data_IF_100701986315
#
_entry.id   IF_100701986315
#
_cell.length_a   1.000
_cell.length_b   1.000
_cell.length_c   1.000
_cell.angle_alpha   90.00
_cell.angle_beta   90.00
_cell.angle_gamma   90.00
#
_symmetry.space_group_name_H-M   'P 1'
#
loop_
_entity.id
_entity.type
_entity.pdbx_description
1 polymer ?
#
# COMPACT_ATOMS: atom_id res chain seq x y z
N UNK A 1 1.52 5.11 -0.60
CA UNK A 1 2.57 4.57 0.11
C UNK A 1 2.53 5.35 1.74
N UNK A 2 2.16 4.99 2.55
CA UNK A 2 2.26 5.21 4.12
C UNK A 2 3.24 4.90 4.18
N UNK A 3 4.63 5.64 4.11
CA UNK A 3 5.68 5.36 4.80
C UNK A 3 6.05 4.21 5.97
N UNK A 4 5.77 3.43 6.12
CA UNK A 4 5.95 2.45 6.91
C UNK A 4 7.01 2.70 8.46
N UNK A 5 6.90 3.42 9.46
CA UNK A 5 7.46 3.51 10.70
C UNK A 5 8.20 2.49 10.95
N UNK A 6 9.96 2.75 10.59
CA UNK A 6 10.61 1.64 11.04
C UNK A 6 11.22 1.79 12.57
N UNK A 7 10.88 0.97 13.41
CA UNK A 7 11.15 0.99 14.58
C UNK A 7 12.80 0.53 14.52
N UNK A 8 13.92 1.45 14.84
CA UNK A 8 15.11 1.17 15.41
C UNK A 8 15.43 0.19 16.12
N UNK A 9 16.63 -0.54 15.82
CA UNK A 9 16.88 -2.38 16.54
C UNK A 9 17.75 -1.87 17.71
N UNK A 10 17.93 -0.71 18.10
CA UNK A 10 19.04 -0.56 19.27
C UNK A 10 18.25 0.27 19.93
N UNK A 11 17.17 1.51 19.80
CA UNK A 11 16.27 1.95 21.01
C UNK A 11 14.91 2.21 20.25
N UNK A 12 14.57 1.47 20.01
CA UNK A 12 12.87 1.14 19.42
C UNK A 12 12.30 2.49 19.19
N UNK A 13 12.87 4.02 18.60
CA UNK A 13 12.72 4.89 18.25
C UNK A 13 11.83 4.51 16.99
N UNK A 14 10.64 5.31 16.59
CA UNK A 14 9.94 4.84 15.30
C UNK A 14 10.85 6.27 14.29
N UNK A 15 11.25 5.35 13.12
CA UNK A 15 12.32 6.88 12.07
C UNK A 15 11.06 6.68 11.22
N UNK A 16 11.09 7.71 10.02
CA UNK A 16 10.65 7.75 8.82
C UNK A 16 11.16 6.31 7.82
N UNK A 17 10.26 5.93 7.14
CA UNK A 17 11.53 4.79 6.46
C UNK A 17 11.98 5.10 5.54
N UNK A 18 12.47 6.39 5.04
CA UNK A 18 13.81 6.87 4.31
C UNK A 18 14.85 6.96 4.79
N UNK A 19 14.60 7.47 6.00
CA UNK A 19 16.14 7.69 6.73
C UNK A 19 16.73 6.84 6.77
N UNK A 20 18.20 6.87 6.82
CA UNK A 20 19.94 6.34 6.71
C UNK A 20 20.31 5.56 8.23
N UNK A 21 19.87 6.70 9.13
CA UNK A 21 20.29 6.52 10.78
C UNK A 21 19.14 6.34 11.42
N UNK A 22 19.08 5.91 12.80
CA UNK A 22 17.96 6.50 13.91
C UNK A 22 18.33 7.91 14.30
N UNK A 23 17.36 9.09 14.18
CA UNK A 23 16.71 10.09 15.00
C UNK A 23 17.51 10.13 16.23
N UNK A 24 17.32 9.10 17.21
CA UNK A 24 17.73 9.00 18.32
C UNK A 24 18.98 9.20 18.72
N UNK A 25 19.25 7.50 18.60
CA UNK A 25 20.56 6.97 18.67
C UNK A 25 21.84 6.77 17.43
N UNK A 26 21.63 7.41 16.27
CA UNK A 26 22.11 7.42 15.21
C UNK A 26 22.68 6.11 14.66
N UNK A 27 22.32 5.01 15.05
CA UNK A 27 22.78 3.85 15.09
C UNK A 27 22.06 3.49 12.82
N UNK A 28 23.14 3.06 12.44
CA UNK A 28 22.36 2.81 11.31
C UNK A 28 20.34 1.81 11.13
N UNK A 29 20.31 2.42 10.64
CA UNK A 29 18.84 1.38 10.62
C UNK A 29 18.75 0.36 8.98
N UNK A 30 17.99 -0.61 9.63
CA UNK A 30 18.19 -1.53 8.61
C UNK A 30 17.09 -1.25 7.06
N UNK A 31 17.56 -1.61 5.96
CA UNK A 31 16.47 -1.61 4.88
C UNK A 31 15.12 -2.25 4.98
N UNK A 32 13.85 -1.31 4.77
CA UNK A 32 12.89 -2.29 4.66
C UNK A 32 12.85 -3.28 3.01
N UNK A 33 13.02 -4.14 3.65
CA UNK A 33 12.93 -5.61 3.11
C UNK A 33 11.59 -5.13 2.31
N UNK A 34 12.03 -4.89 0.85
CA UNK A 34 10.81 -4.46 0.05
C UNK A 34 10.64 -6.00 -0.31
N UNK A 35 9.30 -6.29 0.33
CA UNK A 35 8.32 -7.40 0.41
C UNK A 35 8.61 -7.72 -1.39
N UNK A 36 9.44 -9.00 -1.98
CA UNK A 36 9.52 -9.14 -3.38
C UNK A 36 7.95 -9.18 -3.81
N UNK A 37 7.83 -8.67 -4.23
CA UNK A 37 6.53 -9.34 -5.15
C UNK A 37 6.47 -10.70 -6.05
N UNK A 38 5.34 -11.73 -4.95
CA UNK A 38 5.45 -13.11 -5.07
C UNK A 38 5.50 -13.19 -6.57
N UNK A 39 6.80 -14.35 -6.76
CA UNK A 39 7.03 -14.64 -8.12
C UNK A 39 5.97 -15.07 -9.10
N UNK A 40 5.14 -15.85 -8.35
CA UNK A 40 3.65 -16.58 -8.84
C UNK A 40 2.87 -15.31 -9.89
N UNK A 41 3.14 -13.90 -9.16
CA UNK A 41 2.17 -12.97 -9.69
C UNK A 41 2.70 -12.41 -10.79
N UNK A 42 4.18 -12.35 -11.02
CA UNK A 42 4.78 -11.89 -12.27
C UNK A 42 4.65 -12.75 -13.28
N UNK A 43 5.06 -14.27 -12.81
CA UNK A 43 4.64 -14.92 -13.71
C UNK A 43 3.63 -15.11 -14.97
N UNK A 44 2.28 -14.84 -13.89
CA UNK A 44 1.00 -14.88 -14.10
C UNK A 44 0.36 -13.30 -15.13
N UNK A 45 1.29 -12.94 -14.72
CA UNK A 45 1.03 -11.35 -15.83
C UNK A 45 1.65 -11.61 -16.99
N UNK A 46 2.67 -12.26 -16.91
CA UNK A 46 3.58 -12.66 -17.82
C UNK A 46 2.98 -13.57 -19.05
N UNK A 47 2.60 -14.07 -18.37
CA UNK A 47 1.95 -15.40 -19.19
C UNK A 47 0.22 -14.91 -19.73
N UNK A 48 -0.43 -13.73 -18.90
CA UNK A 48 -1.59 -12.95 -19.39
C UNK A 48 -1.17 -12.47 -20.33
N UNK A 49 -0.17 -11.61 -20.46
CA UNK A 49 0.38 -10.00 -21.86
C UNK A 49 0.76 -11.36 -22.97
N UNK A 50 1.10 -13.18 -22.53
CA UNK A 50 1.64 -13.53 -23.67
C UNK A 50 -0.08 -13.82 -24.38
N UNK A 51 -1.64 -14.42 -23.26
CA UNK A 51 -2.39 -15.03 -23.93
C UNK A 51 -2.63 -13.62 -24.67
N UNK A 52 -2.76 -12.89 -24.49
CA UNK A 52 -3.20 -11.40 -25.03
C UNK A 52 -2.74 -11.17 -26.31
N UNK A 53 -1.32 -11.34 -26.28
CA UNK A 53 -0.77 -10.83 -28.07
C UNK A 53 -1.20 -11.99 -28.63
N UNK A 54 -1.15 -13.30 -28.23
CA UNK A 54 -1.92 -14.22 -29.04
C UNK A 54 -3.36 -14.39 -29.59
N UNK A 55 -4.11 -13.56 -28.87
CA UNK A 55 -5.59 -13.26 -29.03
C UNK A 55 -5.74 -12.08 -29.81
N UNK A 56 -4.32 -10.77 -30.14
CA UNK A 56 -3.92 -9.81 -31.02
C UNK A 56 -4.01 -10.55 -32.81
N UNK A 57 -2.74 -11.16 -32.34
CA UNK A 57 -2.66 -12.28 -33.84
C UNK A 57 -3.53 -13.17 -34.72
N UNK A 58 -4.26 -13.83 -33.85
CA UNK A 58 -5.33 -14.38 -34.19
C UNK A 58 -6.51 -13.35 -34.83
N UNK A 59 -6.98 -12.54 -34.44
CA UNK A 59 -7.83 -11.39 -34.35
C UNK A 59 -7.68 -10.50 -35.89
N UNK A 60 -5.83 -10.49 -35.80
CA UNK A 60 -5.30 -9.61 -37.07
C UNK A 60 -5.64 -11.33 -38.58
N UNK A 61 -4.94 -11.90 -38.31
CA UNK A 61 -5.37 -13.11 -38.98
C UNK A 61 -6.53 -13.46 -39.64
N UNK A 62 -7.99 -13.21 -38.66
CA UNK A 62 -9.51 -13.37 -39.05
C UNK A 62 -9.90 -11.97 -39.82
N UNK A 63 -9.43 -11.03 -39.65
CA UNK A 63 -9.24 -9.89 -40.63
C UNK A 63 -8.92 -10.17 -42.10
N UNK A 64 -7.90 -10.57 -41.94
CA UNK A 64 -6.97 -11.09 -43.61
C UNK A 64 -8.12 -12.05 -43.80
N UNK A 65 -8.37 -12.64 -43.69
CA UNK A 65 -9.13 -14.39 -43.92
C UNK A 65 -10.84 -13.70 -44.36
N UNK A 66 -10.97 -12.16 -43.57
CA UNK A 66 -12.02 -11.84 -43.97
C UNK A 66 -13.77 -12.59 -43.45
N UNK A 67 -13.27 -13.36 -42.45
CA UNK A 67 -14.24 -14.32 -42.04
C UNK A 67 -15.66 -13.51 -40.96
N UNK A 68 -14.74 -12.29 -40.14
CA UNK A 68 -15.50 -11.52 -39.31
C UNK A 68 -15.26 -10.44 -39.59
N UNK A 69 -16.67 -9.62 -39.54
CA UNK A 69 -16.73 -8.25 -39.48
C UNK A 69 -15.80 -7.16 -38.65
N UNK A 70 -14.96 -6.14 -39.51
CA UNK A 70 -14.01 -5.70 -39.17
C UNK A 70 -14.31 -4.62 -38.16
N UNK A 71 -15.80 -4.07 -37.91
CA UNK A 71 -16.33 -2.94 -37.07
C UNK A 71 -16.18 -3.86 -35.74
N UNK A 72 -16.90 -5.81 -35.60
CA UNK A 72 -16.40 -6.29 -34.27
C UNK A 72 -15.31 -6.35 -33.58
N UNK A 73 -14.48 -6.64 -35.15
CA UNK A 73 -12.58 -7.25 -34.68
C UNK A 73 -12.07 -5.86 -34.20
N UNK A 74 -12.10 -4.60 -34.72
CA UNK A 74 -11.36 -3.43 -34.33
C UNK A 74 -12.13 -3.31 -33.14
N UNK A 75 -13.23 -3.32 -32.34
CA UNK A 75 -13.20 -3.05 -30.71
C UNK A 75 -13.09 -4.05 -29.90
N UNK A 76 -12.34 -5.60 -30.25
CA UNK A 76 -12.22 -6.70 -29.33
C UNK A 76 -10.86 -6.27 -29.36
N UNK A 77 -10.11 -5.91 -30.79
CA UNK A 77 -8.52 -5.25 -30.72
C UNK A 77 -8.35 -4.68 -29.89
N UNK A 78 -8.79 -3.12 -30.43
CA UNK A 78 -8.57 -2.22 -28.68
C UNK A 78 -8.90 -2.15 -27.65
N UNK A 79 -9.76 -3.18 -26.85
CA UNK A 79 -9.59 -4.25 -25.53
C UNK A 79 -8.19 -4.90 -25.17
N UNK A 80 -8.15 -5.38 -26.38
CA UNK A 80 -6.98 -6.33 -25.54
C UNK A 80 -5.34 -5.44 -26.01
N UNK A 81 -5.19 -4.55 -26.96
CA UNK A 81 -4.30 -3.60 -26.47
C UNK A 81 -4.38 -2.90 -25.57
N UNK A 82 -5.52 -2.21 -25.21
CA UNK A 82 -5.62 -1.24 -23.77
C UNK A 82 -5.17 -2.69 -22.68
N UNK A 83 -5.66 -3.92 -22.52
CA UNK A 83 -5.20 -4.42 -21.64
C UNK A 83 -3.79 -4.71 -21.65
N UNK A 84 -3.05 -5.33 -22.77
CA UNK A 84 -1.07 -5.36 -22.77
C UNK A 84 -0.92 -3.87 -22.64
N UNK A 85 -0.98 -2.83 -22.91
CA UNK A 85 -0.29 -1.30 -22.17
C UNK A 85 -0.93 -1.24 -21.10
N UNK A 86 -1.72 -1.37 -20.20
CA UNK A 86 -1.84 -1.81 -19.05
C UNK A 86 -1.13 -2.50 -17.81
N UNK A 87 -0.33 -3.84 -19.07
CA UNK A 87 0.24 -4.54 -17.98
C UNK A 87 1.69 -4.26 -18.21
N UNK A 88 2.16 -3.73 -19.30
CA UNK A 88 3.44 -3.01 -19.75
C UNK A 88 3.41 -1.73 -18.55
N UNK A 89 2.69 -0.95 -18.78
CA UNK A 89 3.04 0.08 -17.91
C UNK A 89 3.09 -0.41 -16.18
N UNK A 90 2.55 -1.45 -15.77
CA UNK A 90 2.83 -1.59 -14.41
C UNK A 90 4.26 -2.12 -14.42
N UNK A 91 4.43 -3.20 -15.54
CA UNK A 91 5.89 -3.68 -15.47
C UNK A 91 6.94 -2.64 -15.28
N UNK A 92 6.75 -1.43 -16.44
CA UNK A 92 7.43 -0.55 -16.22
C UNK A 92 7.54 0.40 -14.61
N UNK A 93 6.72 0.44 -14.42
CA UNK A 93 6.50 1.12 -12.80
C UNK A 93 6.95 0.36 -11.93
N UNK A 94 6.63 -0.89 -11.58
CA UNK A 94 7.59 -2.07 -10.88
C UNK A 94 9.09 -2.26 -11.07
N UNK A 95 9.62 -2.06 -12.39
CA UNK A 95 10.86 -2.06 -12.65
C UNK A 95 11.62 -0.88 -12.61
N UNK A 96 10.83 0.48 -12.31
CA UNK A 96 11.36 1.73 -11.95
C UNK A 96 11.38 1.52 -10.58
N UNK A 97 10.55 1.25 -9.54
CA UNK A 97 10.87 0.88 -8.02
C UNK A 97 11.41 0.25 -7.49
N UNK A 98 11.63 -0.42 -8.43
CA UNK A 98 13.09 -1.87 -8.03
C UNK A 98 14.50 -1.49 -8.35
N UNK A 99 14.56 -0.24 -9.37
CA UNK A 99 15.75 0.54 -9.96
C UNK A 99 16.10 1.26 -8.44
N UNK A 100 15.13 2.04 -8.30
CA UNK A 100 15.22 3.05 -7.04
C UNK A 100 15.83 2.27 -5.46
N UNK A 101 14.87 1.13 -5.18
CA UNK A 101 14.76 0.46 -4.22
C UNK A 101 16.63 -0.27 -4.05
N UNK A 102 17.25 -0.67 -4.91
CA UNK A 102 18.89 -1.13 -5.95
C UNK A 102 19.21 -0.01 -5.45
N UNK A 103 18.98 0.91 -5.62
CA UNK A 103 19.66 2.15 -5.72
C UNK A 103 19.77 2.72 -4.56
N UNK A 104 18.73 2.99 -3.50
CA UNK A 104 19.02 3.31 -2.45
C UNK A 104 19.79 2.60 -1.34
N UNK A 105 19.45 1.25 -1.73
CA UNK A 105 20.66 0.07 -1.01
C UNK A 105 21.45 0.13 -1.42
N UNK A 106 21.63 0.38 -2.49
CA UNK A 106 23.30 0.92 -2.31
C UNK A 106 24.39 2.18 -2.27
N UNK A 107 23.83 2.77 -2.09
CA UNK A 107 23.83 4.25 -1.24
C UNK A 107 23.68 4.13 0.10
N UNK A 108 23.23 3.30 0.63
CA UNK A 108 23.08 3.16 2.35
C UNK A 108 24.35 2.30 2.20
N UNK A 109 24.89 1.10 1.60
CA UNK A 109 25.46 0.43 1.87
C UNK A 109 27.10 1.16 1.84
N UNK A 110 27.37 1.72 1.06
CA UNK A 110 28.53 2.89 0.82
C UNK A 110 28.55 3.92 1.92
N UNK A 111 28.15 4.51 2.70
CA UNK A 111 27.39 5.37 3.67
C UNK A 111 28.00 4.21 5.27
N UNK A 112 27.27 3.30 5.21
CA UNK A 112 27.26 2.59 6.47
C UNK A 112 29.03 2.37 6.31
N UNK A 113 29.51 2.33 5.31
CA UNK A 113 31.21 2.16 4.88
C UNK A 113 32.16 2.79 4.93
N UNK A 114 31.53 3.90 5.02
CA UNK A 114 32.18 5.62 5.87
C UNK A 114 32.48 6.05 3.97
N UNK A 115 31.84 5.45 3.14
CA UNK A 115 32.14 6.03 1.90
C UNK A 115 31.19 7.15 1.18
N UNK A 116 30.92 8.02 2.08
CA UNK A 116 30.20 9.09 2.41
C UNK A 116 30.18 9.56 0.63
N UNK A 117 31.30 10.08 -0.21
CA UNK A 117 31.21 10.80 -1.05
C UNK A 117 30.56 9.99 -2.26
N UNK A 118 31.00 8.55 -2.28
CA UNK A 118 30.60 7.41 -3.75
C UNK A 118 29.05 7.30 -3.44
N UNK A 119 28.28 7.43 -1.80
CA UNK A 119 26.87 7.53 -1.82
C UNK A 119 26.15 8.79 -2.09
N UNK A 120 27.22 9.50 -2.41
CA UNK A 120 26.40 10.98 -2.35
C UNK A 120 26.44 11.16 -4.35
N UNK A 121 27.70 10.78 -4.60
CA UNK A 121 27.27 10.33 -6.08
C UNK A 121 26.48 9.77 -6.93
N UNK A 122 26.50 8.53 -6.10
CA UNK A 122 25.53 7.68 -6.80
C UNK A 122 23.75 8.15 -7.17
N UNK A 123 23.72 8.87 -5.93
CA UNK A 123 22.58 9.34 -5.43
C UNK A 123 22.01 10.73 -6.30
N UNK A 124 23.15 11.54 -6.42
CA UNK A 124 22.67 12.60 -7.48
C UNK A 124 23.05 12.24 -8.82
N UNK A 125 24.24 11.07 -9.12
CA UNK A 125 24.05 10.55 -10.50
C UNK A 125 22.20 9.85 -10.92
N UNK A 126 21.92 9.42 -10.12
CA UNK A 126 20.59 8.93 -10.01
C UNK A 126 19.35 10.22 -10.12
N UNK A 127 19.60 11.19 -9.62
CA UNK A 127 18.52 12.35 -9.07
C UNK A 127 18.73 13.53 -10.67
N UNK A 128 20.18 13.27 -11.62
CA UNK A 128 19.95 13.72 -12.54
C UNK A 128 19.49 12.94 -14.33
N UNK A 129 19.63 12.07 -13.80
CA UNK A 129 18.43 11.04 -14.47
C UNK A 129 17.07 10.90 -14.42
N UNK A 130 16.99 10.89 -13.27
CA UNK A 130 15.60 10.56 -12.91
C UNK A 130 14.59 12.12 -12.19
N UNK A 131 14.69 13.38 -12.52
CA UNK A 131 14.34 14.42 -11.48
C UNK A 131 12.94 14.02 -10.95
N UNK A 132 12.81 14.39 -10.03
CA UNK A 132 11.39 14.90 -9.00
C UNK A 132 10.87 13.57 -9.09
N UNK A 133 11.61 11.83 -9.34
CA UNK A 133 10.97 10.70 -8.60
C UNK A 133 11.23 10.29 -6.86
N UNK A 134 12.13 10.93 -6.86
CA UNK A 134 12.41 10.77 -5.15
C UNK A 134 13.08 11.80 -4.51
N UNK A 135 12.85 12.23 -2.95
CA UNK A 135 13.26 13.44 -2.07
C UNK A 135 14.57 13.13 -2.35
N UNK A 136 15.78 12.46 -3.03
CA UNK A 136 17.25 12.53 -3.03
C UNK A 136 18.27 13.44 -2.43
N UNK A 137 17.29 14.64 -2.19
CA UNK A 137 18.15 15.96 -1.57
C UNK A 137 18.00 15.55 -0.09
N UNK A 138 17.23 15.29 0.42
CA UNK A 138 17.11 14.78 1.87
C UNK A 138 17.80 13.70 2.36
N UNK A 139 17.95 12.92 1.12
CA UNK A 139 19.00 11.66 1.92
C UNK A 139 20.60 12.32 1.32
N UNK A 140 20.79 13.38 0.87
CA UNK A 140 21.88 13.60 0.48
C UNK A 140 22.62 14.43 1.67
N UNK A 141 21.78 15.08 2.03
CA UNK A 141 21.88 16.13 3.04
C UNK A 141 22.46 15.00 4.72
N UNK A 142 21.17 14.32 4.69
CA UNK A 142 21.67 13.50 5.90
C UNK A 142 22.89 12.54 5.68
N UNK A 143 23.52 12.25 4.61
CA UNK A 143 24.69 11.62 4.49
C UNK A 143 25.51 12.46 4.76
N UNK A 144 25.75 13.36 3.96
CA UNK A 144 26.85 15.08 4.25
C UNK A 144 26.61 15.53 5.52
N UNK A 145 25.81 15.56 6.47
CA UNK A 145 25.46 15.87 7.77
C UNK A 145 26.36 14.61 8.45
N UNK A 146 26.15 12.97 7.97
CA UNK A 146 27.23 12.50 9.14
C UNK A 146 28.71 12.39 8.49
N UNK A 147 28.92 12.62 7.05
CA UNK A 147 30.30 12.76 7.27
C UNK A 147 30.79 13.51 7.99
N UNK A 148 30.43 15.22 7.99
CA UNK A 148 31.27 15.92 8.79
C UNK A 148 31.02 15.50 10.14
N UNK A 149 30.09 15.15 10.76
CA UNK A 149 30.10 14.68 12.47
C UNK A 149 31.43 13.34 12.45
N UNK A 150 31.39 12.54 11.60
CA UNK A 150 32.51 11.61 11.82
C UNK A 150 33.74 12.18 11.41
N UNK A 151 33.76 12.95 10.58
CA UNK A 151 35.49 13.96 10.52
C UNK A 151 35.59 14.81 12.05
N UNK A 152 34.33 15.50 12.59
CA UNK A 152 34.81 15.78 13.78
C UNK A 152 35.06 15.06 14.68
N UNK A 153 34.50 13.72 15.05
CA UNK A 153 34.73 12.96 15.87
C UNK A 153 36.15 12.37 15.78
N UNK A 154 36.53 11.91 14.51
CA UNK A 154 38.44 11.68 14.32
C UNK A 154 39.00 12.64 15.03
N UNK A 155 39.07 13.77 14.50
CA UNK A 155 39.54 15.50 14.98
C UNK A 155 39.88 15.07 16.76
N UNK A 156 38.72 14.75 17.29
CA UNK A 156 38.74 15.16 18.32
C UNK A 156 39.52 14.56 19.24
N UNK A 157 39.57 12.60 18.79
CA UNK A 157 40.12 11.66 19.09
C UNK A 157 41.96 11.55 19.04
N UNK A 158 42.59 12.32 17.77
CA UNK A 158 43.33 12.41 18.32
C UNK A 158 43.75 13.21 19.10
N UNK A 159 44.60 12.68 20.05
CA UNK A 159 44.96 12.58 20.90
C UNK A 159 46.47 13.39 21.03
N UNK A 160 46.18 14.72 21.79
CA UNK A 160 47.31 16.02 22.17
C UNK A 160 48.59 15.06 22.62
N UNK A 161 48.96 13.81 22.27
CA UNK A 161 50.04 12.88 22.58
C UNK A 161 51.64 13.91 22.13
N UNK A 162 51.35 14.90 20.65
CA UNK A 162 52.59 15.06 20.34
C UNK A 162 52.74 16.46 21.13
N UNK A 163 52.73 16.81 22.32
CA UNK A 163 53.24 17.46 23.43
C UNK A 163 54.23 17.67 24.64
N UNK A 164 54.27 16.49 24.47
CA UNK A 164 55.76 15.87 25.24
C UNK A 164 56.97 15.56 24.34
N UNK A 165 57.48 16.80 23.70
CA UNK A 165 59.21 16.52 23.24
C UNK A 165 59.28 18.07 23.57
N UNK A 166 59.20 18.30 24.45
CA UNK A 166 60.28 19.97 25.23
C UNK A 166 61.40 19.30 24.76
N UNK A 167 62.20 20.24 24.15
CA UNK A 167 63.64 19.68 24.03
C UNK A 167 64.10 20.35 25.15
N UNK A 168 65.06 19.74 26.08
CA UNK A 168 65.36 19.94 27.29
C UNK A 168 66.36 20.62 26.78
N UNK A 169 66.18 22.27 27.00
CA UNK A 169 68.17 23.14 27.49
C UNK A 169 68.64 22.65 28.63
N UNK A 170 70.02 21.62 28.16
CA UNK A 170 70.60 21.55 28.69
C UNK A 170 72.01 21.49 28.30
N UNK A 171 73.38 22.45 29.00
CA UNK A 171 74.55 22.59 28.20
C UNK A 171 75.52 21.88 28.12
N UNK A 172 76.26 21.80 27.00
CA UNK A 172 77.59 21.99 27.11
C UNK A 172 78.45 20.91 28.47
N UNK A 173 78.72 20.08 27.81
CA UNK A 173 80.11 19.65 27.34
C UNK A 173 80.56 17.99 27.65
N UNK A 174 81.59 17.87 27.00
CA UNK A 174 82.04 16.34 26.81
C UNK A 174 82.27 15.22 25.99
N UNK A 175 83.01 15.46 25.14
CA UNK A 175 82.98 14.78 24.27
C UNK A 175 83.50 13.03 24.00
N UNK A 176 82.63 11.98 23.44
CA UNK A 176 83.21 10.89 22.96
C UNK A 176 82.64 9.94 22.34
N UNK A 177 82.56 9.65 21.20
CA UNK A 177 82.40 8.35 20.25
C UNK A 177 81.72 7.26 20.78
N UNK A 178 80.86 6.44 20.11
CA UNK A 178 80.38 5.03 20.03
C UNK A 178 79.52 4.65 21.14
N UNK A 179 78.44 4.11 20.72
CA UNK A 179 77.85 3.09 21.05
C UNK A 179 76.06 2.96 20.98
N UNK A 180 75.63 2.40 19.96
CA UNK A 180 74.98 1.65 19.65
C UNK A 180 73.10 1.87 20.75
N UNK A 181 72.25 1.21 20.06
CA UNK A 181 70.99 1.08 20.79
C UNK A 181 69.84 1.84 21.07
N UNK A 182 68.93 2.47 20.46
CA UNK A 182 67.26 2.19 20.60
C UNK A 182 67.18 2.58 18.74
N UNK A 183 66.66 1.20 18.65
CA UNK A 183 65.41 1.16 17.46
C UNK A 183 64.22 0.44 17.91
N UNK A 184 63.54 1.85 17.23
CA UNK A 184 61.95 1.73 17.61
C UNK A 184 61.55 2.33 16.27
N UNK A 185 61.09 1.59 15.22
CA UNK A 185 60.34 1.55 14.18
C UNK A 185 59.53 2.57 14.56
N UNK A 186 59.09 4.10 13.69
CA UNK A 186 58.06 4.67 13.35
C UNK A 186 57.90 4.40 11.71
N UNK A 187 57.41 3.60 11.30
CA UNK A 187 57.20 3.04 9.84
C UNK A 187 55.81 3.02 9.90
N UNK A 188 54.84 4.21 10.05
CA UNK A 188 53.69 3.80 9.56
C UNK A 188 53.57 5.22 8.90
N UNK A 189 53.56 5.38 7.75
CA UNK A 189 53.35 6.16 6.62
C UNK A 189 53.54 5.40 5.08
N UNK A 190 52.51 5.87 3.98
CA UNK A 190 52.37 5.13 3.04
C UNK A 190 51.84 3.81 3.37
N UNK A 191 50.14 3.80 3.24
CA UNK A 191 49.48 2.77 2.45
C UNK A 191 48.60 3.85 1.53
N UNK A 192 49.07 4.53 0.69
CA UNK A 192 48.21 4.63 -0.30
C UNK A 192 48.39 3.91 -1.73
N UNK A 193 47.60 3.62 -2.36
CA UNK A 193 47.18 3.44 -3.87
C UNK A 193 48.01 1.73 -4.18
N UNK A 194 47.60 0.99 -4.23
CA UNK A 194 47.56 -0.04 -5.13
C UNK A 194 46.23 -1.30 -4.87
N UNK A 195 45.07 -1.12 -5.17
CA UNK A 195 44.33 -2.76 -5.38
C UNK A 195 43.89 -2.00 -6.34
N UNK A 196 44.16 -1.98 -7.46
CA UNK A 196 43.18 -2.66 -8.76
C UNK A 196 43.31 -4.25 -8.82
N UNK A 197 42.61 -4.99 -7.72
CA UNK A 197 42.26 -6.21 -8.79
C UNK A 197 40.97 -6.82 -8.41
N UNK A 198 40.22 -7.38 -9.54
CA UNK A 198 39.48 -7.97 -10.13
C UNK A 198 38.05 -7.74 -9.21
N UNK A 199 37.43 -6.80 -9.96
CA UNK A 199 35.55 -7.17 -10.19
C UNK A 199 35.84 -8.59 -10.89
N UNK A 200 35.02 -9.23 -10.74
CA UNK A 200 34.72 -10.57 -11.37
C UNK A 200 33.97 -10.28 -12.85
N UNK A 201 34.65 -10.28 -13.97
CA UNK A 201 34.32 -10.37 -15.33
C UNK A 201 33.25 -11.35 -15.29
N UNK A 202 31.78 -11.57 -15.11
CA UNK A 202 30.63 -11.81 -15.92
C UNK A 202 31.17 -11.97 -17.40
N UNK A 203 32.10 -13.03 -17.59
CA UNK A 203 32.25 -13.46 -18.97
C UNK A 203 30.69 -14.07 -19.66
N UNK A 204 30.20 -13.41 -19.43
CA UNK A 204 28.97 -14.03 -21.09
C UNK A 204 29.26 -14.77 -21.75
N UNK A 205 29.64 -15.94 -21.49
CA UNK A 205 29.82 -17.47 -22.45
C UNK A 205 28.56 -16.97 -23.58
N UNK A 206 28.95 -16.80 -24.99
CA UNK A 206 28.20 -16.91 -25.43
C UNK A 206 27.44 -18.27 -25.69
N UNK A 207 26.42 -18.46 -25.04
CA UNK A 207 25.45 -19.85 -25.00
C UNK A 207 24.94 -19.67 -26.39
N UNK A 208 25.20 -20.83 -27.36
CA UNK A 208 24.88 -21.04 -28.69
C UNK A 208 23.63 -21.66 -28.57
N UNK A 209 22.85 -21.03 -29.76
CA UNK A 209 21.51 -21.52 -29.40
C UNK A 209 21.68 -23.10 -29.84
N UNK A 210 21.06 -23.84 -28.62
CA UNK A 210 20.70 -25.15 -28.79
C UNK A 210 19.53 -25.32 -29.98
N UNK A 211 19.65 -26.21 -30.88
CA UNK A 211 18.00 -26.60 -31.75
C UNK A 211 17.05 -26.86 -30.94
N UNK A 212 16.18 -26.40 -30.70
CA UNK A 212 14.78 -26.34 -29.66
C UNK A 212 14.08 -27.57 -31.17
N UNK A 213 13.88 -28.68 -30.76
CA UNK A 213 13.41 -29.74 -31.51
C UNK A 213 12.05 -29.67 -32.00
N UNK A 214 10.84 -29.51 -32.72
CA UNK A 214 9.46 -28.96 -33.36
C UNK A 214 8.82 -29.64 -32.15
N UNK A 215 8.02 -29.47 -30.88
CA UNK A 215 7.20 -30.07 -30.16
C UNK A 215 6.21 -30.04 -31.26
N UNK A 216 5.50 -31.45 -31.61
CA UNK A 216 3.96 -30.77 -32.10
C UNK A 216 2.98 -30.68 -32.05
N UNK A 217 2.08 -30.19 -32.27
CA UNK A 217 0.44 -29.20 -31.81
C UNK A 217 0.15 -30.17 -31.30
N UNK A 218 -0.28 -30.02 -29.73
CA UNK A 218 -1.28 -30.69 -29.33
C UNK A 218 -3.11 -29.94 -29.27
N UNK A 219 -3.70 -30.35 -30.67
CA UNK A 219 -5.04 -29.57 -30.48
C UNK A 219 -6.10 -29.92 -29.57
N UNK A 220 -6.20 -28.69 -28.83
CA UNK A 220 -7.88 -28.36 -27.63
C UNK A 220 -8.47 -28.81 -28.88
N UNK A 221 -9.72 -29.90 -28.36
CA UNK A 221 -11.31 -29.80 -28.82
C UNK A 221 -11.84 -29.02 -28.13
N UNK A 222 -12.42 -27.95 -28.34
CA UNK A 222 -13.77 -26.59 -28.08
C UNK A 222 -14.53 -27.82 -27.94
N UNK A 223 -15.06 -27.95 -26.97
CA UNK A 223 -16.62 -28.36 -27.04
C UNK A 223 -17.69 -27.56 -26.52
N UNK A 224 -18.25 -26.85 -27.76
CA UNK A 224 -19.53 -25.73 -27.96
C UNK A 224 -20.74 -26.74 -27.50
N UNK A 225 -21.51 -25.89 -26.30
CA UNK A 225 -22.83 -26.11 -26.40
C UNK A 225 -23.57 -25.06 -26.86
N UNK A 226 -24.40 -25.56 -27.72
CA UNK A 226 -25.41 -24.83 -28.48
C UNK A 226 -26.72 -24.91 -27.49
N UNK A 227 -27.96 -24.08 -27.81
CA UNK A 227 -28.88 -23.47 -28.03
C UNK A 227 -29.55 -22.54 -26.66
N UNK A 228 -30.21 -22.15 -26.59
CA UNK A 228 -31.15 -21.11 -27.60
C UNK A 228 -32.17 -20.50 -26.87
N UNK A 229 -32.11 -18.85 -28.19
CA UNK A 229 -33.86 -18.68 -27.48
C UNK A 229 -34.54 -18.36 -26.66
N UNK A 230 -34.74 -17.07 -26.27
CA UNK A 230 -36.52 -16.51 -26.58
C UNK A 230 -36.02 -14.67 -26.26
N UNK A 231 -36.71 -13.93 -27.60
CA UNK A 231 -37.42 -12.86 -27.63
C UNK A 231 -38.09 -12.37 -26.68
N UNK A 232 -38.22 -10.53 -25.75
CA UNK A 232 -39.28 -10.30 -25.72
C UNK A 232 -39.26 -8.87 -25.72
N UNK A 233 -40.24 -7.92 -26.25
CA UNK A 233 -40.11 -6.16 -26.55
C UNK A 233 -40.37 -5.50 -25.89
N UNK A 234 -40.41 -4.52 -26.32
CA UNK A 234 -41.11 -3.11 -25.46
C UNK A 234 -40.68 -2.73 -24.59
N UNK A 235 -40.56 -1.13 -24.48
CA UNK A 235 -41.27 -0.18 -25.12
C UNK A 235 -39.96 1.08 -24.81
N UNK A 236 -39.92 2.28 -25.87
CA UNK A 236 -39.86 3.64 -25.16
C UNK A 236 -41.08 4.31 -24.98
N UNK A 237 -40.68 5.66 -23.78
CA UNK A 237 -41.40 6.66 -23.95
C UNK A 237 -40.21 7.28 -23.84
N UNK A 238 -40.34 8.89 -24.26
CA UNK A 238 -39.24 9.83 -24.29
C UNK A 238 -40.27 10.84 -22.96
N UNK A 239 -40.10 12.21 -22.75
CA UNK A 239 -40.71 13.26 -22.56
C UNK A 239 -39.65 14.51 -22.40
N UNK A 240 -40.03 15.48 -22.71
CA UNK A 240 -39.48 17.28 -22.91
C UNK A 240 -38.71 17.31 -21.78
N UNK A 241 -37.57 18.46 -21.68
CA UNK A 241 -37.50 19.14 -20.63
C UNK A 241 -38.67 20.35 -20.19
N UNK A 242 -39.03 20.78 -19.28
CA UNK A 242 -39.06 22.53 -19.15
C UNK A 242 -38.81 22.73 -17.90
N UNK A 243 -37.82 24.38 -18.31
CA UNK A 243 -37.91 25.58 -17.41
C UNK A 243 -38.84 25.96 -16.90
N UNK A 244 -38.92 26.08 -15.17
CA UNK A 244 -38.74 28.03 -14.90
C UNK A 244 -39.04 27.74 -13.25
N UNK A 245 -38.33 29.23 -13.51
CA UNK A 245 -37.93 29.05 -11.67
C UNK A 245 -39.15 30.87 -11.11
N UNK A 246 -38.93 29.92 -9.56
CA UNK A 246 -39.65 30.88 -8.23
C UNK A 246 -38.86 31.13 -7.42
N UNK A 247 -38.50 32.28 -7.09
CA UNK A 247 -38.75 32.85 -5.90
C UNK A 247 -39.72 33.40 -4.84
N UNK A 248 -40.20 33.61 -4.15
CA UNK A 248 -39.82 34.65 -3.51
C UNK A 248 -39.63 35.03 -1.71
N UNK A 249 -38.95 36.32 -1.67
CA UNK A 249 -39.35 37.49 -1.01
C UNK A 249 -39.99 37.23 0.66
N UNK A 250 -39.36 37.29 1.83
CA UNK A 250 -39.87 37.82 3.24
C UNK A 250 -38.67 38.81 3.66
N UNK A 251 -39.34 39.88 3.73
CA UNK A 251 -38.50 41.12 4.89
C UNK A 251 -39.35 41.03 6.15
N UNK A 252 -38.67 40.67 7.16
CA UNK A 252 -39.52 40.91 8.99
C UNK A 252 -38.17 42.16 9.21
N UNK A 253 -38.42 42.61 9.63
CA UNK A 253 -37.70 44.13 10.87
C UNK A 253 -38.77 43.48 11.85
N UNK A 254 -37.71 44.03 12.88
CA UNK A 254 -38.28 44.50 14.05
C UNK A 254 -37.01 44.56 15.37
N UNK A 255 -36.88 45.53 15.64
CA UNK A 255 -36.20 46.16 16.58
C UNK A 255 -34.48 46.17 17.39
N UNK A 256 -34.05 47.42 17.26
CA UNK A 256 -33.59 48.31 17.71
C UNK A 256 -33.47 47.51 19.38
N UNK A 257 -32.21 48.14 20.13
CA UNK A 257 -31.41 48.01 21.07
C UNK A 257 -30.66 48.68 21.03
N UNK A 258 -30.18 49.86 21.42
CA UNK A 258 -29.08 50.86 21.28
C UNK A 258 -28.69 51.06 22.44
N UNK A 259 -26.80 50.49 23.27
CA UNK A 259 -26.72 50.87 24.34
C UNK A 259 -25.10 51.57 23.40
N UNK A 260 -24.70 52.53 23.39
CA UNK A 260 -23.55 53.26 23.59
C UNK A 260 -22.95 52.83 24.17
N UNK A 261 -21.17 51.73 24.55
CA UNK A 261 -20.35 52.46 25.41
C UNK A 261 -19.06 51.74 24.37
N UNK A 262 -18.38 52.54 24.04
CA UNK A 262 -16.77 52.81 23.42
C UNK A 262 -16.22 51.14 24.19
N UNK A 263 -15.48 50.31 23.33
CA UNK A 263 -14.03 50.11 23.02
C UNK A 263 -13.61 49.49 22.27
N UNK A 264 -13.24 49.81 21.27
CA UNK A 264 -12.95 49.28 19.83
C UNK A 264 -11.89 48.69 20.29
N UNK A 265 -12.17 47.31 20.68
CA UNK A 265 -11.20 46.28 21.14
C UNK A 265 -10.81 45.47 20.13
N UNK A 266 -9.67 45.44 18.93
CA UNK A 266 -9.16 45.04 17.79
C UNK A 266 -9.33 43.13 18.63
N UNK A 267 -9.99 42.65 17.31
CA UNK A 267 -10.11 41.24 17.96
C UNK A 267 -8.98 40.55 17.75
N UNK A 268 -8.25 39.67 19.33
CA UNK A 268 -7.44 39.47 18.88
C UNK A 268 -6.92 38.42 18.22
N UNK A 269 -5.93 37.46 17.50
CA UNK A 269 -5.91 36.74 16.66
C UNK A 269 -6.07 35.63 17.37
N UNK A 270 -5.86 35.29 18.63
CA UNK A 270 -7.05 34.27 19.10
C UNK A 270 -8.52 34.12 18.90
N UNK A 271 -9.67 34.97 19.06
CA UNK A 271 -10.05 35.24 19.02
C UNK A 271 -11.15 34.98 17.51
N UNK A 272 -10.09 35.12 16.37
CA UNK A 272 -10.84 34.69 15.33
C UNK A 272 -10.43 33.53 14.82
N UNK A 273 -9.41 33.02 15.87
CA UNK A 273 -9.13 31.44 15.41
C UNK A 273 -10.09 30.66 16.42
N UNK A 274 -10.63 31.18 17.41
CA UNK A 274 -12.12 30.66 17.71
C UNK A 274 -13.27 30.87 17.25
N UNK A 275 -13.13 31.75 16.64
CA UNK A 275 -14.33 31.90 15.48
C UNK A 275 -13.96 31.14 14.49
N UNK A 276 -13.44 30.56 13.56
CA UNK A 276 -12.85 29.99 12.90
C UNK A 276 -13.02 28.16 13.56
N UNK A 277 -12.82 28.31 14.59
CA UNK A 277 -12.99 26.51 14.99
C UNK A 277 -14.63 26.40 15.27
N UNK A 278 -15.00 27.66 15.58
CA UNK A 278 -17.00 27.75 15.37
C UNK A 278 -17.52 26.99 14.72
N UNK A 279 -16.95 27.80 12.91
CA UNK A 279 -17.27 27.11 11.85
C UNK A 279 -16.97 26.26 11.29
N UNK A 280 -15.70 25.43 11.73
CA UNK A 280 -15.41 23.91 11.71
C UNK A 280 -16.43 23.19 12.66
N UNK A 281 -16.88 23.16 13.74
CA UNK A 281 -17.84 22.64 14.33
C UNK A 281 -19.22 22.79 13.18
N UNK A 282 -19.91 23.44 12.81
CA UNK A 282 -20.84 23.57 11.82
C UNK A 282 -20.66 22.42 10.57
N UNK A 283 -19.42 22.41 10.14
CA UNK A 283 -19.42 21.34 9.18
C UNK A 283 -19.03 20.19 9.63
N UNK A 284 -18.15 19.78 10.70
CA UNK A 284 -18.00 18.96 11.18
C UNK A 284 -19.57 18.18 11.88
N UNK A 285 -20.20 18.54 12.39
CA UNK A 285 -21.10 18.07 13.29
C UNK A 285 -21.98 17.44 12.15
N UNK A 286 -22.55 17.72 10.99
CA UNK A 286 -23.58 17.60 10.18
C UNK A 286 -23.12 15.83 9.39
N UNK A 287 -21.63 16.32 9.25
CA UNK A 287 -20.72 15.06 8.63
C UNK A 287 -20.29 13.83 9.75
N UNK A 288 -20.20 14.26 11.05
CA UNK A 288 -20.21 13.22 12.10
C UNK A 288 -21.79 12.51 11.98
N UNK A 289 -22.49 13.49 12.09
CA UNK A 289 -23.92 12.61 12.37
C UNK A 289 -24.23 12.14 11.36
N UNK A 290 -24.16 12.18 9.86
CA UNK A 290 -24.79 11.44 8.74
C UNK A 290 -23.38 10.44 9.05
N UNK A 291 -22.44 10.64 9.17
CA UNK A 291 -21.55 9.36 8.63
C UNK A 291 -21.69 8.53 9.97
N UNK A 292 -21.48 8.52 11.16
CA UNK A 292 -20.98 8.08 12.29
C UNK A 292 -22.00 6.51 11.92
N UNK A 293 -22.71 7.02 11.78
CA UNK A 293 -23.70 5.90 11.60
C UNK A 293 -23.68 5.05 10.86
N UNK A 294 -23.14 5.28 9.29
CA UNK A 294 -22.68 4.34 8.40
C UNK A 294 -21.49 3.57 8.73
N UNK A 295 -20.63 4.44 9.78
CA UNK A 295 -19.34 4.20 9.90
C UNK A 295 -19.31 2.98 10.99
N UNK A 296 -20.22 3.10 12.20
CA UNK A 296 -20.46 2.61 13.18
C UNK A 296 -21.36 0.77 12.08
N UNK A 297 -22.04 1.28 11.58
CA UNK A 297 -22.83 0.16 10.72
C UNK A 297 -21.83 -0.46 9.98
N UNK A 298 -20.74 -0.31 8.94
CA UNK A 298 -20.08 -0.66 8.27
C UNK A 298 -18.62 -1.58 9.32
N UNK A 299 -18.49 -0.81 9.99
CA UNK A 299 -17.40 -1.53 11.09
C UNK A 299 -18.51 -2.77 12.25
N UNK A 300 -19.69 -2.76 12.41
CA UNK A 300 -20.33 -3.85 12.99
C UNK A 300 -20.61 -5.26 11.81
N UNK A 301 -20.84 -4.91 10.81
CA UNK A 301 -20.86 -5.82 10.10
C UNK A 301 -19.18 -6.37 9.17
N UNK A 302 -18.15 -5.30 9.49
CA UNK A 302 -16.92 -6.28 9.82
C UNK A 302 -16.40 -7.01 10.42
N UNK A 303 -16.90 -6.44 11.97
CA UNK A 303 -16.51 -7.40 12.85
C UNK A 303 -17.19 -8.62 13.25
N UNK A 304 -18.60 -8.56 12.64
CA UNK A 304 -19.01 -9.98 12.74
C UNK A 304 -18.97 -10.62 11.62
N UNK A 305 -18.42 -10.66 10.51
CA UNK A 305 -17.03 -11.11 9.54
C UNK A 305 -16.13 -11.74 9.81
N UNK A 306 -15.35 -10.67 10.48
CA UNK A 306 -14.19 -11.50 11.17
C UNK A 306 -14.62 -12.27 12.58
N UNK A 307 -15.63 -11.98 13.10
CA UNK A 307 -15.54 -12.85 14.36
C UNK A 307 -16.24 -14.44 13.17
N UNK A 308 -16.92 -14.09 12.57
CA UNK A 308 -17.91 -15.37 11.74
C UNK A 308 -16.40 -16.08 11.22
N UNK A 309 -15.09 -15.78 10.24
CA UNK A 309 -14.22 -16.35 10.19
C UNK A 309 -13.45 -16.96 11.03
N UNK A 310 -12.95 -15.93 12.33
CA UNK A 310 -12.36 -16.65 13.22
C UNK A 310 -12.73 -18.05 13.76
N UNK A 311 -14.17 -17.98 14.17
CA UNK A 311 -15.22 -18.69 14.70
C UNK A 311 -14.87 -19.96 13.15
N UNK A 312 -14.78 -19.82 12.02
CA UNK A 312 -15.07 -20.93 11.17
C UNK A 312 -13.82 -22.00 11.32
N UNK A 313 -13.06 -20.94 11.03
CA UNK A 313 -11.64 -21.95 11.12
C UNK A 313 -10.76 -22.64 12.47
N UNK A 314 -11.27 -22.00 13.25
CA UNK A 314 -10.86 -23.04 14.55
C UNK A 314 -11.46 -24.44 14.78
N UNK A 315 -13.12 -24.40 14.00
CA UNK A 315 -13.91 -25.60 14.73
C UNK A 315 -14.13 -26.67 13.39
N UNK A 316 -13.44 -26.76 12.39
CA UNK A 316 -13.31 -27.30 10.89
C UNK A 316 -14.39 -28.71 10.93
N UNK A 317 -14.21 -29.56 12.06
CA UNK A 317 -13.74 -30.67 12.29
C UNK A 317 -14.50 -31.46 12.69
N UNK A 318 -15.20 -31.12 13.81
CA UNK A 318 -16.07 -31.90 14.82
C UNK A 318 -17.32 -31.36 15.17
N UNK A 319 -18.06 -29.87 14.52
CA UNK A 319 -19.21 -29.49 14.75
C UNK A 319 -19.49 -28.94 13.72
N UNK A 320 -20.33 -30.05 12.24
CA UNK A 320 -20.64 -29.29 11.19
C UNK A 320 -22.17 -28.67 11.32
N UNK A 321 -22.77 -29.60 12.38
CA UNK A 321 -24.34 -29.54 12.41
C UNK A 321 -24.49 -28.00 13.40
N UNK A 322 -23.86 -27.83 14.46
CA UNK A 322 -23.95 -26.15 15.38
C UNK A 322 -23.23 -25.39 14.65
N UNK A 323 -22.36 -25.47 13.41
CA UNK A 323 -21.58 -24.55 12.52
C UNK A 323 -22.97 -23.83 11.58
N UNK A 324 -23.74 -24.92 11.24
CA UNK A 324 -25.12 -24.58 10.15
C UNK A 324 -25.74 -23.90 11.10
N UNK A 325 -26.37 -23.97 11.83
CA UNK A 325 -27.44 -23.67 12.78
C UNK A 325 -26.67 -22.26 13.35
N UNK A 326 -25.83 -22.04 13.42
CA UNK A 326 -24.69 -20.96 13.62
C UNK A 326 -24.92 -19.48 12.35
N UNK A 327 -24.49 -20.41 11.37
CA UNK A 327 -24.39 -19.26 10.20
C UNK A 327 -25.92 -19.04 10.46
N UNK A 328 -27.56 -19.80 10.36
CA UNK A 328 -28.44 -19.63 10.05
C UNK A 328 -28.78 -18.60 11.15
N UNK A 329 -28.61 -18.67 12.06
CA UNK A 329 -29.05 -17.68 13.19
C UNK A 329 -28.65 -16.52 13.27
N UNK A 330 -27.56 -16.54 12.77
CA UNK A 330 -26.77 -15.17 12.64
C UNK A 330 -27.05 -14.13 10.85
N UNK A 331 -27.06 -14.74 10.30
CA UNK A 331 -27.90 -14.77 9.20
C UNK A 331 -29.24 -14.00 9.20
N UNK A 332 -30.27 -14.37 9.71
CA UNK A 332 -31.70 -14.47 10.26
C UNK A 332 -31.56 -13.30 11.18
N UNK A 333 -30.87 -13.21 12.27
CA UNK A 333 -30.91 -11.95 12.91
C UNK A 333 -30.22 -11.21 12.22
N UNK A 334 -29.16 -10.47 11.23
CA UNK A 334 -28.43 -9.85 10.79
C UNK A 334 -29.62 -8.70 9.77
N UNK A 335 -30.33 -9.72 9.06
CA UNK A 335 -31.11 -9.52 8.10
C UNK A 335 -32.64 -8.82 9.25
N UNK A 336 -32.78 -9.53 9.77
CA UNK A 336 -33.79 -8.70 10.71
C UNK A 336 -33.63 -7.57 11.39
N UNK A 337 -32.16 -7.42 12.10
CA UNK A 337 -31.72 -5.87 12.28
C UNK A 337 -31.67 -4.97 11.30
N UNK A 338 -31.01 -5.63 9.64
CA UNK A 338 -31.50 -4.66 8.66
C UNK A 338 -32.66 -3.96 8.64
N UNK A 339 -33.83 -5.14 8.38
CA UNK A 339 -35.00 -4.78 8.23
C UNK A 339 -35.61 -3.57 9.19
N UNK A 340 -35.70 -4.16 10.49
CA UNK A 340 -35.83 -3.00 11.88
C UNK A 340 -35.40 -1.82 11.36
N UNK A 341 -33.91 -1.65 10.99
CA UNK A 341 -33.31 -0.05 11.13
C UNK A 341 -34.02 0.32 9.60
N UNK A 342 -34.41 -0.48 8.36
CA UNK A 342 -34.54 0.42 7.37
C UNK A 342 -36.05 1.11 7.74
N UNK A 343 -36.98 -0.25 8.38
CA UNK A 343 -38.26 0.40 8.16
C UNK A 343 -38.93 1.78 9.49
N UNK A 344 -37.82 1.99 10.72
CA UNK A 344 -37.70 2.64 11.54
C UNK A 344 -37.19 3.74 10.79
N UNK A 345 -35.94 3.98 9.99
CA UNK A 345 -35.94 5.07 9.43
C UNK A 345 -37.27 5.31 8.53
N UNK A 346 -37.57 4.92 7.82
CA UNK A 346 -38.90 5.22 6.84
C UNK A 346 -40.02 5.90 7.90
N UNK A 347 -40.21 4.94 9.56
CA UNK A 347 -40.94 5.88 9.82
C UNK A 347 -40.54 7.30 10.78
N UNK A 348 -39.31 7.42 10.87
CA UNK A 348 -38.89 8.48 11.74
C UNK A 348 -38.51 9.90 11.68
N UNK A 349 -37.72 9.37 9.75
CA UNK A 349 -37.34 10.46 9.05
C UNK A 349 -37.31 10.12 7.51
N UNK A 350 -39.07 10.61 6.97
CA UNK A 350 -39.44 10.24 5.65
C UNK A 350 -38.42 10.99 4.50
N UNK A 351 -37.48 11.77 5.16
CA UNK A 351 -36.25 12.59 4.21
C UNK A 351 -35.28 11.27 3.53
N UNK A 352 -35.14 10.72 4.67
CA UNK A 352 -34.43 9.29 4.41
C UNK A 352 -34.82 8.31 3.25
N UNK A 353 -35.68 8.66 2.57
CA UNK A 353 -36.23 7.73 1.38
C UNK A 353 -35.34 6.82 0.25
N UNK A 354 -34.07 8.14 0.02
CA UNK A 354 -33.09 7.04 -0.94
C UNK A 354 -32.53 5.97 -0.26
N UNK A 355 -32.25 6.32 1.15
CA UNK A 355 -31.11 5.27 1.79
C UNK A 355 -31.80 4.03 2.46
N UNK A 356 -33.39 4.51 2.51
CA UNK A 356 -34.20 3.25 2.76
C UNK A 356 -34.36 2.40 2.19
N UNK A 357 -34.21 3.01 0.71
CA UNK A 357 -35.10 1.78 -0.25
C UNK A 357 -33.67 1.07 -0.86
N UNK A 358 -32.47 1.61 -0.46
CA UNK A 358 -31.25 0.80 -1.01
C UNK A 358 -30.82 -0.31 0.31
N UNK A 359 -31.67 0.23 1.72
CA UNK A 359 -31.47 -0.93 2.88
C UNK A 359 -32.38 -1.97 2.34
N UNK A 360 -33.85 -1.41 2.18
CA UNK A 360 -34.43 -2.50 1.46
C UNK A 360 -34.24 -3.54 0.47
N UNK A 361 -33.86 -3.17 -0.52
CA UNK A 361 -33.30 -4.05 -1.79
C UNK A 361 -32.05 -4.97 -0.62
N UNK A 362 -31.62 -4.65 -0.03
CA UNK A 362 -30.19 -5.22 0.76
C UNK A 362 -31.01 -6.31 1.29
N UNK A 363 -31.94 -5.97 1.90
CA UNK A 363 -32.76 -6.96 2.80
C UNK A 363 -33.37 -8.00 2.25
N UNK A 364 -33.82 -7.60 0.78
CA UNK A 364 -34.74 -8.42 0.10
C UNK A 364 -33.77 -9.20 -0.95
N UNK A 365 -32.48 -8.95 -1.18
CA UNK A 365 -31.36 -9.75 -1.54
C UNK A 365 -30.86 -10.86 -0.97
N UNK A 366 -31.21 -10.39 0.30
CA UNK A 366 -30.82 -11.69 1.60
C UNK A 366 -31.68 -12.28 1.70
N UNK A 367 -32.58 -12.39 1.66
CA UNK A 367 -33.76 -13.47 1.78
C UNK A 367 -33.62 -14.93 1.33
N UNK A 368 -33.57 -14.55 0.28
CA UNK A 368 -33.51 -15.82 -1.06
C UNK A 368 -31.95 -16.79 -0.20
N UNK A 369 -31.20 -15.97 0.18
CA UNK A 369 -29.73 -16.33 1.23
C UNK A 369 -29.66 -16.81 2.58
N UNK A 370 -31.06 -16.29 3.17
CA UNK A 370 -31.68 -16.97 4.68
C UNK A 370 -32.21 -18.39 4.37
N UNK A 371 -32.86 -18.01 3.43
CA UNK A 371 -33.45 -19.56 2.87
C UNK A 371 -32.87 -20.40 2.50
N UNK A 372 -31.76 -20.55 2.11
CA UNK A 372 -31.00 -21.12 1.27
C UNK A 372 -29.70 -21.76 2.65
N UNK A 373 -29.66 -21.14 3.49
CA UNK A 373 -29.09 -21.32 4.68
C UNK A 373 -29.51 -21.98 5.66
N UNK A 374 -31.25 -21.96 5.49
CA UNK A 374 -32.26 -22.60 6.26
C UNK A 374 -32.66 -24.16 5.45
N UNK A 375 -32.41 -24.10 4.43
CA UNK A 375 -33.33 -25.69 3.70
C UNK A 375 -31.64 -26.17 3.96
N UNK A 376 -30.47 -25.40 3.62
CA UNK A 376 -28.77 -26.45 4.04
C UNK A 376 -29.40 -26.69 6.12
N UNK A 377 -29.70 -25.99 6.62
CA UNK A 377 -29.83 -26.58 8.08
C UNK A 377 -30.46 -27.54 8.27
N UNK A 378 -31.73 -27.79 7.70
CA UNK A 378 -32.78 -28.55 7.46
C UNK A 378 -32.52 -30.38 6.73
N UNK A 379 -31.57 -29.90 6.01
CA UNK A 379 -31.19 -30.99 4.91
C UNK A 379 -30.12 -31.80 5.86
N UNK A 380 -29.45 -31.44 6.89
CA UNK A 380 -27.92 -32.00 7.12
C UNK A 380 -29.18 -32.77 8.17
N UNK A 381 -29.45 -34.08 7.87
CA UNK A 381 -29.99 -35.39 8.90
C UNK A 381 -28.87 -35.94 9.58
N UNK A 382 -28.62 -34.99 10.88
CA UNK A 382 -27.64 -34.94 11.90
C UNK A 382 -27.88 -35.87 13.35
N UNK A 383 -28.74 -36.82 12.98
CA UNK A 383 -28.32 -38.15 14.07
C UNK A 383 -28.89 -37.29 15.83
N UNK A 384 -29.49 -36.75 16.08
CA UNK A 384 -30.41 -36.32 17.68
C UNK A 384 -30.70 -37.60 17.93
N UNK A 385 -31.11 -38.79 16.99
CA UNK A 385 -31.84 -39.92 17.45
C UNK A 385 -31.75 -41.44 18.39
N UNK A 386 -30.43 -41.11 18.36
CA UNK A 386 -30.16 -42.72 19.42
C UNK A 386 -29.65 -42.06 20.33
N UNK A 387 -29.12 -40.95 20.80
CA UNK A 387 -28.59 -40.80 22.18
C UNK A 387 -29.12 -40.77 23.24
N UNK A 388 -30.96 -40.53 23.17
CA UNK A 388 -32.24 -40.79 24.44
C UNK A 388 -32.05 -41.91 24.77
N UNK A 389 -31.98 -43.27 23.78
CA UNK A 389 -32.43 -45.16 24.06
C UNK A 389 -30.82 -45.12 25.13
N UNK A 390 -29.89 -44.91 24.79
CA UNK A 390 -28.63 -45.84 25.38
C UNK A 390 -28.54 -44.89 26.65
N UNK A 391 -29.23 -44.02 27.23
CA UNK A 391 -29.43 -44.01 29.11
C UNK A 391 -30.60 -44.93 29.84
N UNK A 392 -31.18 -46.07 28.82
CA UNK A 392 -32.19 -46.42 29.46
C UNK A 392 -32.09 -47.85 29.82
N UNK A 393 -30.78 -47.97 29.35
CA UNK A 393 -30.44 -49.55 29.63
C UNK A 393 -28.82 -49.92 29.84
N UNK A 394 -29.06 -49.31 31.67
CA UNK A 394 -27.49 -49.64 32.52
C UNK A 394 -28.30 -49.97 33.92
#
# INVERSE_FOLDING_TARGET
>A
MNAADLACPHCSHRNSGFRFWCERCRAPLPHPASEPTPGDIIAKQSERKQLYGRVLDDLEQLEQSREVPRDQTEAVKAFYQTQVDQIEHRQAERSKARSIDNLIRGARVAAHAGRYQQAVETLRAFDQKHPGVFPIESLTQEIQARDVQERAEREVDIPKSTRSCQPGALGRSGSSPLANACGLQSTARERETKATEALPAVEEEPVAPQPVAPDQPVVPQLVVPADEHADEHAAVPGVSPSLTPSAPTSAGATVRRSFDVEEEEIPSATQRLIDSASQWSTVLKPFLLDNVGWFVGAFLVIAGFVVLIVSFWGNIEQNRVLMHSLVYLSLATTTGVFFAMAYFMRLKYPQLESSSNVLLVIVALLIPLVFAAAVLTTLVPGATGDVIIQAGMR
#
